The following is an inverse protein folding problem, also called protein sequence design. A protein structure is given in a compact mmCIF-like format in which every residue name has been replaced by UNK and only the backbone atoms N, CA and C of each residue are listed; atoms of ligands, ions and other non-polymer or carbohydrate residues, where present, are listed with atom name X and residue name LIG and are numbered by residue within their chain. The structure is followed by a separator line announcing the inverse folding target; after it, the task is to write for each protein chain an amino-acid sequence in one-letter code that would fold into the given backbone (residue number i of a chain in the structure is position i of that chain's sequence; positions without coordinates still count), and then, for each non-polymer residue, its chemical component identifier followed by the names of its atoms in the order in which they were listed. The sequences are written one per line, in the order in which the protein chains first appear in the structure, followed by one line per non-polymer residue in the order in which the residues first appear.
data_IF_293504593619
#
_entry.id   IF_293504593619
#
_cell.length_a   1.000
_cell.length_b   1.000
_cell.length_c   1.000
_cell.angle_alpha   90.00
_cell.angle_beta   90.00
_cell.angle_gamma   90.00
#
_symmetry.space_group_name_H-M   'P 1'
#
loop_
_entity.id
_entity.type
_entity.pdbx_description
1 polymer ?
#
# COMPACT_ATOMS: atom_id res chain seq x y z
N UNK A 1 4.81 -35.46 39.11
CA UNK A 1 5.83 -33.97 38.77
C UNK A 1 5.58 -33.37 37.69
N UNK A 2 4.71 -32.93 37.10
CA UNK A 2 4.25 -32.11 35.89
C UNK A 2 5.40 -30.74 35.65
N UNK A 3 6.12 -30.54 34.72
CA UNK A 3 6.77 -29.59 34.57
C UNK A 3 6.19 -28.66 33.52
N UNK A 4 5.97 -27.53 34.14
CA UNK A 4 5.16 -26.62 33.35
C UNK A 4 6.33 -26.00 32.61
N UNK A 5 5.71 -26.30 31.31
CA UNK A 5 6.91 -24.98 30.61
C UNK A 5 6.31 -23.94 30.29
N UNK A 6 6.72 -22.63 30.89
CA UNK A 6 7.03 -21.94 30.99
C UNK A 6 7.60 -21.28 29.74
N UNK A 7 6.63 -21.00 28.46
CA UNK A 7 6.92 -20.30 27.42
C UNK A 7 7.37 -18.99 27.96
N UNK A 8 8.65 -18.41 27.33
CA UNK A 8 9.50 -17.54 27.95
C UNK A 8 8.74 -16.23 27.04
N UNK A 9 7.72 -15.23 27.87
CA UNK A 9 6.81 -14.18 27.52
C UNK A 9 7.97 -13.57 26.31
N UNK A 10 6.94 -13.52 24.73
CA UNK A 10 7.73 -12.80 23.94
C UNK A 10 8.22 -11.38 24.11
N UNK A 11 8.63 -10.63 23.74
CA UNK A 11 8.92 -9.08 24.17
C UNK A 11 7.79 -8.33 23.14
N UNK A 12 7.02 -7.46 23.80
CA UNK A 12 6.51 -6.97 23.31
C UNK A 12 7.36 -6.14 22.18
N UNK A 13 6.65 -6.25 20.89
CA UNK A 13 7.19 -5.31 19.47
C UNK A 13 5.83 -4.40 19.00
N UNK A 14 6.29 -3.25 19.27
CA UNK A 14 5.65 -2.43 18.13
C UNK A 14 6.50 -1.53 17.30
N UNK A 15 5.52 -2.12 16.06
CA UNK A 15 6.00 -1.76 14.67
C UNK A 15 5.58 -0.04 14.25
N UNK A 16 6.64 0.63 13.51
CA UNK A 16 6.09 1.18 12.07
C UNK A 16 6.53 1.27 10.71
N UNK A 17 5.61 1.53 10.38
CA UNK A 17 5.38 1.60 8.91
C UNK A 17 5.49 3.18 8.32
N UNK A 18 5.85 3.23 7.11
CA UNK A 18 6.66 4.91 6.60
C UNK A 18 6.02 4.54 5.33
N UNK A 19 5.52 4.90 5.13
CA UNK A 19 4.79 5.44 3.68
C UNK A 19 4.94 6.26 2.49
N UNK A 20 5.37 6.19 1.52
CA UNK A 20 5.61 6.55 0.26
C UNK A 20 4.43 6.68 -0.71
N UNK A 21 4.66 7.66 -1.03
CA UNK A 21 3.16 7.22 -2.12
C UNK A 21 2.77 8.23 -3.07
N UNK A 22 1.96 8.04 -3.93
CA UNK A 22 2.01 8.98 -5.59
C UNK A 22 0.45 10.10 -5.52
N UNK A 23 -0.43 9.90 -5.16
CA UNK A 23 -1.46 10.58 -5.02
C UNK A 23 -1.67 11.88 -3.75
N UNK A 24 -2.40 12.83 -4.27
CA UNK A 24 -2.64 13.91 -3.57
C UNK A 24 -3.51 13.77 -2.31
N UNK A 25 -4.47 12.68 -2.17
CA UNK A 25 -4.85 12.80 -1.46
C UNK A 25 -4.97 11.65 -0.10
N UNK A 26 -3.76 11.18 -1.01
CA UNK A 26 -3.74 9.84 0.49
C UNK A 26 -2.96 10.14 1.20
N UNK A 27 -2.00 11.69 1.23
CA UNK A 27 -1.43 11.86 2.44
C UNK A 27 -2.30 11.98 3.99
N UNK A 28 -3.23 12.79 4.04
CA UNK A 28 -4.05 12.30 4.84
C UNK A 28 -5.35 11.23 5.01
N UNK A 29 -5.00 10.46 4.38
CA UNK A 29 -6.06 8.99 4.39
C UNK A 29 -5.43 7.48 4.25
N UNK A 30 -4.66 7.78 3.58
CA UNK A 30 -4.23 6.32 3.46
C UNK A 30 -3.45 5.32 4.56
N UNK A 31 -3.14 6.65 5.42
CA UNK A 31 -2.59 6.05 7.09
C UNK A 31 -3.94 5.14 8.05
N UNK A 32 -5.38 5.74 7.28
CA UNK A 32 -7.10 5.32 7.63
C UNK A 32 -6.63 3.88 7.04
N UNK A 33 -6.65 3.66 6.11
CA UNK A 33 -6.96 2.43 5.33
C UNK A 33 -6.69 1.38 6.38
N UNK A 34 -5.19 1.49 7.00
CA UNK A 34 -4.91 0.54 8.10
C UNK A 34 -5.14 0.77 9.05
N UNK A 35 -6.37 1.22 9.71
CA UNK A 35 -6.94 1.46 10.89
C UNK A 35 -7.18 -0.30 11.44
N UNK A 36 -7.99 -0.82 10.83
CA UNK A 36 -7.90 -2.34 11.83
C UNK A 36 -6.36 -2.95 11.95
N UNK A 37 -5.42 -2.83 11.61
CA UNK A 37 -4.26 -3.33 11.90
C UNK A 37 -3.66 -2.66 13.26
N UNK A 38 -3.77 -1.24 13.04
CA UNK A 38 -3.75 -0.26 14.29
C UNK A 38 -4.43 -0.81 15.26
N UNK A 39 -5.40 -1.20 15.22
CA UNK A 39 -6.68 -1.55 16.36
C UNK A 39 -6.11 -2.71 16.64
N UNK A 40 -4.86 -3.69 16.45
CA UNK A 40 -3.88 -4.82 17.16
C UNK A 40 -3.51 -3.71 18.16
N UNK A 41 -3.01 -2.80 18.20
CA UNK A 41 -2.24 -2.13 19.28
C UNK A 41 -0.84 -2.27 18.98
N UNK A 42 -0.52 -3.14 17.97
CA UNK A 42 0.98 -3.47 17.77
C UNK A 42 2.06 -2.56 17.07
N UNK A 43 0.83 -1.85 16.08
CA UNK A 43 1.61 -0.97 14.72
C UNK A 43 1.22 0.50 15.02
N UNK A 44 2.17 0.96 14.06
CA UNK A 44 1.36 2.48 13.44
C UNK A 44 2.04 2.99 11.95
N UNK A 45 1.40 3.88 11.42
CA UNK A 45 1.30 3.75 9.81
C UNK A 45 1.31 5.77 9.84
N UNK A 46 2.68 5.96 9.22
CA UNK A 46 3.15 7.58 8.94
C UNK A 46 3.50 7.97 7.99
N UNK A 47 2.95 8.73 7.31
CA UNK A 47 3.38 9.76 6.18
C UNK A 47 4.62 9.91 6.10
N UNK A 48 6.23 9.30 4.84
CA UNK A 48 7.43 9.97 4.99
C UNK A 48 7.83 10.54 3.96
N UNK A 49 7.24 10.26 2.56
CA UNK A 49 7.14 11.09 1.44
C UNK A 49 6.11 11.00 0.61
N UNK A 50 5.39 11.87 0.04
CA UNK A 50 4.73 12.22 -1.39
C UNK A 50 6.07 12.32 -2.58
N UNK A 51 5.60 11.20 -3.44
CA UNK A 51 6.69 11.76 -5.03
C UNK A 51 5.47 11.36 -5.72
N UNK A 52 5.73 12.23 -6.86
CA UNK A 52 4.97 12.12 -8.16
C UNK A 52 4.86 10.21 -9.14
N UNK A 53 3.88 10.05 -9.53
CA UNK A 53 3.66 8.60 -9.75
C UNK A 53 5.15 8.85 -11.43
N UNK A 54 5.25 7.61 -10.87
CA UNK A 54 6.41 7.38 -12.00
C UNK A 54 5.97 6.16 -13.17
N UNK A 55 6.79 6.68 -14.50
CA UNK A 55 6.32 5.74 -15.76
C UNK A 55 7.63 4.47 -15.73
N UNK A 56 7.27 3.49 -16.48
CA UNK A 56 8.30 2.88 -16.60
C UNK A 56 9.70 3.10 -17.02
N UNK A 57 11.02 2.69 -16.55
CA UNK A 57 12.01 3.21 -17.44
C UNK A 57 12.14 2.77 -18.52
N UNK A 58 12.06 3.92 -19.67
CA UNK A 58 12.28 4.06 -21.17
C UNK A 58 13.30 3.59 -21.70
N UNK A 59 14.54 4.06 -20.26
CA UNK A 59 16.24 4.10 -21.03
C UNK A 59 17.05 3.49 -19.80
N UNK A 60 17.71 2.69 -21.02
CA UNK A 60 19.16 2.32 -20.12
C UNK A 60 19.91 3.47 -20.03
N UNK A 61 19.86 4.03 -18.48
CA UNK A 61 20.60 5.47 -18.27
C UNK A 61 21.82 5.12 -18.18
N UNK A 62 22.82 6.12 -19.15
CA UNK A 62 24.23 6.20 -19.10
C UNK A 62 24.25 6.96 -17.89
N UNK A 63 25.39 6.09 -16.81
CA UNK A 63 25.73 6.69 -15.61
C UNK A 63 26.47 8.17 -15.86
N UNK A 64 25.56 9.38 -15.25
CA UNK A 64 26.61 10.74 -15.46
C UNK A 64 27.26 10.88 -14.00
N UNK A 65 28.82 11.01 -14.75
CA UNK A 65 29.85 11.58 -13.29
C UNK A 65 29.92 12.58 -13.34
N UNK A 66 30.69 13.33 -12.37
CA UNK A 66 30.87 14.92 -11.82
C UNK A 66 32.27 14.69 -12.74
N UNK A 67 32.41 15.65 -13.28
CA UNK A 67 33.63 16.03 -14.12
C UNK A 67 34.67 16.91 -12.74
N UNK A 68 35.91 16.31 -12.34
CA UNK A 68 36.34 16.56 -11.45
C UNK A 68 36.47 15.95 -10.40
N UNK A 69 35.61 15.02 -10.08
CA UNK A 69 35.69 14.20 -8.31
C UNK A 69 35.55 12.81 -9.30
N UNK A 70 36.95 12.07 -9.28
CA UNK A 70 36.58 10.58 -8.99
C UNK A 70 35.50 10.01 -8.15
N UNK A 71 34.64 9.18 -8.46
CA UNK A 71 33.43 8.32 -8.27
C UNK A 71 32.37 8.94 -7.38
N UNK A 72 32.32 10.17 -7.48
CA UNK A 72 30.97 10.90 -6.83
C UNK A 72 30.12 10.75 -7.98
N UNK A 73 29.13 9.63 -7.81
CA UNK A 73 27.70 9.37 -8.87
C UNK A 73 27.05 10.32 -8.62
N UNK A 74 25.97 11.18 -9.24
CA UNK A 74 25.07 11.63 -8.80
C UNK A 74 23.68 11.20 -8.71
N UNK A 75 23.02 10.96 -7.53
CA UNK A 75 21.98 10.36 -7.16
C UNK A 75 20.83 10.86 -8.07
N UNK A 76 20.14 9.44 -8.50
CA UNK A 76 18.87 9.31 -9.86
C UNK A 76 17.88 10.50 -8.49
N UNK A 77 16.81 10.25 -9.75
CA UNK A 77 15.72 11.50 -8.99
C UNK A 77 14.87 10.33 -8.60
N UNK A 78 14.85 8.51 -8.55
CA UNK A 78 14.57 7.99 -7.96
C UNK A 78 15.26 7.41 -6.54
N UNK A 79 16.14 7.47 -6.45
CA UNK A 79 17.05 7.67 -5.17
C UNK A 79 16.83 8.94 -4.37
N UNK A 80 16.43 9.97 -4.56
CA UNK A 80 16.27 10.60 -3.66
C UNK A 80 15.02 11.29 -3.30
N UNK A 81 13.84 10.46 -4.38
CA UNK A 81 12.82 10.22 -4.03
C UNK A 81 12.20 9.45 -2.97
N UNK A 82 12.58 8.06 -3.44
CA UNK A 82 12.59 6.95 -2.67
C UNK A 82 13.48 6.12 -1.98
N UNK A 83 14.71 6.18 -2.55
CA UNK A 83 15.84 5.06 -1.83
C UNK A 83 16.00 6.15 -0.55
N UNK A 84 16.02 7.19 -0.34
CA UNK A 84 16.79 8.56 0.41
C UNK A 84 16.11 8.60 1.40
N UNK A 85 14.60 8.75 1.05
CA UNK A 85 13.40 8.62 2.54
C UNK A 85 13.36 6.98 3.31
N UNK A 86 13.20 6.07 2.34
CA UNK A 86 13.24 5.48 3.03
C UNK A 86 14.51 4.61 4.25
N UNK A 87 15.50 4.74 3.43
CA UNK A 87 16.87 4.62 3.98
C UNK A 87 16.96 5.29 5.50
N UNK A 88 16.47 6.31 5.36
CA UNK A 88 16.53 7.20 6.34
C UNK A 88 15.46 7.02 7.71
N UNK A 89 13.95 6.74 7.03
CA UNK A 89 13.25 5.88 7.59
C UNK A 89 13.68 4.63 8.20
N UNK A 90 14.02 3.50 7.95
CA UNK A 90 14.83 2.20 8.24
C UNK A 90 15.53 2.37 8.81
N UNK A 91 16.62 3.65 8.94
CA UNK A 91 17.61 3.25 10.08
C UNK A 91 17.19 3.13 11.21
N UNK A 92 16.12 3.17 11.82
CA UNK A 92 15.34 3.17 13.52
C UNK A 92 15.15 1.26 12.87
N UNK A 93 14.84 0.14 14.37
CA UNK A 93 14.96 -0.66 14.52
C UNK A 93 13.06 -0.56 14.56
N UNK A 94 12.45 -2.20 14.21
CA UNK A 94 11.07 -1.95 13.69
C UNK A 94 10.65 -1.31 13.40
N UNK A 95 11.04 -0.92 12.27
CA UNK A 95 10.32 0.39 10.93
C UNK A 95 11.10 -0.30 9.74
N UNK A 96 9.20 -0.41 9.19
CA UNK A 96 9.47 -0.62 7.57
C UNK A 96 8.82 0.02 6.93
N UNK A 97 9.38 -0.08 5.44
CA UNK A 97 9.04 1.39 4.38
C UNK A 97 8.46 0.86 3.35
N UNK A 98 7.10 1.68 2.92
CA UNK A 98 5.65 0.76 1.90
C UNK A 98 6.03 2.21 1.33
N UNK A 99 6.46 1.54 -0.18
CA UNK A 99 5.95 2.49 -1.40
C UNK A 99 4.35 2.10 -1.80
N UNK A 100 3.48 2.86 -1.75
CA UNK A 100 2.05 2.60 -2.35
C UNK A 100 1.97 3.63 -3.89
N UNK A 101 1.99 2.85 -4.86
CA UNK A 101 1.60 3.64 -6.09
C UNK A 101 -0.22 3.71 -6.58
N UNK A 102 -0.60 4.58 -6.83
CA UNK A 102 -2.05 5.02 -7.29
C UNK A 102 -2.24 4.02 -8.91
N UNK A 103 -2.25 3.13 -8.84
CA UNK A 103 -2.05 2.80 -10.06
C UNK A 103 -3.34 2.85 -11.02
N UNK A 104 -3.52 3.62 -11.96
CA UNK A 104 -4.43 3.91 -13.00
C UNK A 104 -5.00 2.72 -13.79
N UNK A 105 -6.16 2.69 -14.46
CA UNK A 105 -6.54 1.73 -15.00
C UNK A 105 -5.43 1.67 -16.18
N UNK A 106 -4.93 2.96 -16.75
CA UNK A 106 -4.56 3.21 -18.46
C UNK A 106 -3.22 2.89 -18.31
N UNK A 107 -2.83 2.41 -17.13
CA UNK A 107 -1.27 2.11 -16.62
C UNK A 107 -1.05 0.70 -16.13
N UNK A 108 -2.63 0.13 -16.17
CA UNK A 108 -2.41 -1.81 -15.98
C UNK A 108 -1.66 -2.63 -16.74
N UNK A 109 -1.63 -2.09 -18.11
CA UNK A 109 -0.62 -2.94 -18.53
C UNK A 109 1.09 -2.46 -18.82
N UNK A 110 1.41 -1.84 -17.80
CA UNK A 110 3.00 -1.23 -17.30
C UNK A 110 3.20 -1.69 -16.24
N UNK A 111 2.19 -2.09 -15.58
CA UNK A 111 2.05 -1.83 -13.93
C UNK A 111 3.47 -3.27 -13.18
N UNK A 112 4.01 -4.27 -13.81
CA UNK A 112 5.44 -5.00 -13.93
C UNK A 112 6.55 -3.87 -14.01
N UNK A 113 6.37 -3.23 -15.09
CA UNK A 113 7.86 -2.35 -15.27
C UNK A 113 7.63 -1.04 -14.30
N UNK A 114 6.43 -0.68 -13.85
CA UNK A 114 6.82 0.63 -12.54
C UNK A 114 7.04 -0.35 -11.49
N UNK A 115 6.38 -1.35 -11.01
CA UNK A 115 6.91 -2.44 -9.96
C UNK A 115 8.77 -2.64 -9.85
N UNK A 116 9.06 -3.01 -10.81
CA UNK A 116 10.24 -3.60 -11.58
C UNK A 116 11.30 -1.96 -11.14
N UNK A 117 10.36 -0.71 -11.54
CA UNK A 117 11.31 0.10 -11.35
C UNK A 117 11.42 0.87 -9.70
N UNK A 118 10.22 0.51 -9.38
CA UNK A 118 10.12 0.99 -7.65
C UNK A 118 11.06 0.26 -6.87
N UNK A 119 10.83 -1.26 -7.12
CA UNK A 119 11.58 -2.40 -6.13
C UNK A 119 13.10 -2.07 -6.88
N UNK A 120 13.83 -1.94 -8.13
CA UNK A 120 14.94 -1.58 -8.52
C UNK A 120 15.50 0.23 -7.69
N UNK A 121 14.90 0.91 -6.97
CA UNK A 121 14.83 1.89 -5.67
C UNK A 121 15.16 1.55 -4.82
N UNK A 122 14.75 0.18 -4.21
CA UNK A 122 14.62 0.07 -2.62
C UNK A 122 15.74 -0.88 -2.50
N UNK A 123 15.99 -1.80 -3.63
CA UNK A 123 17.11 -2.63 -4.10
C UNK A 123 18.36 -2.43 -3.87
N UNK A 124 18.65 -1.11 -3.81
CA UNK A 124 19.85 0.01 -3.43
C UNK A 124 19.92 -0.24 -2.15
N UNK A 125 19.10 -0.31 -1.03
CA UNK A 125 18.94 -0.60 0.80
C UNK A 125 20.33 -1.22 0.80
N UNK A 126 20.59 -1.31 1.52
CA UNK A 126 21.27 -2.18 2.77
C UNK A 126 20.63 -3.40 2.57
N UNK A 127 21.66 -4.81 2.42
CA UNK A 127 21.36 -6.09 3.22
C UNK A 127 19.73 -6.13 3.98
N UNK A 128 20.24 -5.38 5.37
CA UNK A 128 19.29 -5.67 6.62
C UNK A 128 17.98 -4.49 6.35
N UNK A 129 17.96 -3.61 5.17
CA UNK A 129 16.83 -2.69 5.06
C UNK A 129 15.77 -3.50 4.50
N UNK A 130 16.67 -3.49 3.23
CA UNK A 130 15.91 -4.54 1.79
C UNK A 130 14.86 -5.28 1.97
N UNK A 131 14.54 -5.63 3.15
CA UNK A 131 13.76 -6.91 3.57
C UNK A 131 12.46 -6.13 3.89
N UNK A 132 12.82 -4.63 4.71
CA UNK A 132 11.84 -4.01 5.46
C UNK A 132 11.11 -3.34 4.21
N UNK A 133 11.50 -3.00 3.19
CA UNK A 133 10.89 -2.26 2.17
C UNK A 133 10.11 -2.95 1.55
N UNK A 134 8.77 -2.34 1.06
CA UNK A 134 7.83 -3.15 -0.11
C UNK A 134 7.23 -2.21 -0.94
N UNK A 135 6.77 -2.84 -2.02
CA UNK A 135 6.03 -1.77 -3.41
C UNK A 135 4.88 -2.60 -3.34
N UNK A 136 3.56 -1.92 -3.49
CA UNK A 136 2.08 -2.25 -3.51
C UNK A 136 0.93 -1.35 -4.42
N UNK A 137 0.15 -1.83 -4.64
CA UNK A 137 -0.39 -0.79 -6.09
C UNK A 137 -1.60 -0.88 -5.09
N UNK A 138 -2.29 0.35 -5.62
CA UNK A 138 -4.09 0.66 -5.14
C UNK A 138 -4.34 0.47 -6.54
N UNK A 139 -5.09 -0.45 -6.80
CA UNK A 139 -5.60 -0.38 -8.75
C UNK A 139 -6.48 0.65 -8.95
N UNK A 140 -6.38 0.56 -9.48
CA UNK A 140 -7.65 1.91 -10.07
C UNK A 140 -8.19 3.01 -9.16
N UNK A 141 -7.02 3.07 -8.37
CA UNK A 141 -7.28 4.24 -6.68
C UNK A 141 -7.84 3.88 -5.37
N UNK A 142 -7.42 4.39 -4.70
CA UNK A 142 -8.55 3.94 -2.95
C UNK A 142 -9.82 4.37 -3.48
N UNK A 143 -10.25 4.91 -4.30
CA UNK A 143 -11.73 4.66 -4.71
C UNK A 143 -12.30 3.43 -5.33
N UNK A 144 -11.75 2.71 -5.78
CA UNK A 144 -12.02 2.08 -6.20
C UNK A 144 -12.67 0.59 -5.09
N UNK A 145 -11.69 0.57 -4.11
CA UNK A 145 -12.19 -0.09 -2.86
C UNK A 145 -13.45 0.45 -2.08
N UNK A 146 -13.94 1.87 -2.41
CA UNK A 146 -15.38 1.42 -1.88
C UNK A 146 -16.15 1.28 -1.80
N UNK A 147 -16.53 0.87 -3.48
CA UNK A 147 -17.04 -0.13 -3.91
C UNK A 147 -17.74 -1.73 -3.74
N UNK A 148 -16.35 -2.22 -2.76
CA UNK A 148 -16.70 -3.08 -2.15
C UNK A 148 -17.28 -3.46 -0.94
N UNK A 149 -17.80 -1.93 -0.38
CA UNK A 149 -18.73 -1.88 0.65
C UNK A 149 -19.28 -0.97 0.88
N UNK A 150 -20.52 -0.69 -0.31
CA UNK A 150 -21.08 0.08 -0.12
C UNK A 150 -22.21 0.63 0.31
N UNK A 151 -22.09 0.28 1.59
CA UNK A 151 -22.76 1.07 3.12
C UNK A 151 -21.62 2.53 3.43
N UNK A 152 -20.46 2.34 3.46
CA UNK A 152 -19.53 3.34 3.56
C UNK A 152 -20.19 4.52 2.75
N UNK A 153 -20.26 3.78 1.74
CA UNK A 153 -20.59 5.20 1.05
C UNK A 153 -21.85 5.67 1.13
N UNK A 154 -22.67 5.13 1.12
CA UNK A 154 -24.61 5.54 1.58
C UNK A 154 -24.34 5.84 2.73
N UNK A 155 -23.46 5.66 3.78
CA UNK A 155 -23.48 6.28 4.91
C UNK A 155 -23.04 7.88 4.72
N UNK A 156 -22.24 7.82 3.61
CA UNK A 156 -22.02 9.33 3.41
C UNK A 156 -22.29 10.44 2.78
N UNK A 157 -22.26 9.80 1.40
CA UNK A 157 -23.38 10.49 0.37
C UNK A 157 -25.24 10.18 0.37
N UNK A 158 -25.57 9.23 1.47
CA UNK A 158 -27.24 9.42 1.38
C UNK A 158 -27.55 8.93 -0.08
N UNK A 159 -26.44 7.78 -0.59
CA UNK A 159 -27.15 6.46 -1.44
C UNK A 159 -27.65 5.64 -1.37
N UNK A 160 -28.32 4.98 -1.87
CA UNK A 160 -28.82 3.39 -1.88
C UNK A 160 -27.89 1.94 -3.17
N UNK A 161 -26.68 2.35 -3.09
CA UNK A 161 -26.14 1.57 -3.44
C UNK A 161 -26.11 0.34 -3.38
N UNK A 162 -25.80 -1.03 -3.82
CA UNK A 162 -25.07 -2.01 -3.32
C UNK A 162 -23.67 -2.35 -3.55
N UNK A 163 -23.03 -3.46 -2.94
CA UNK A 163 -22.39 -3.83 -3.07
C UNK A 163 -21.65 -4.15 -4.50
N UNK A 164 -20.54 -3.76 -4.81
CA UNK A 164 -20.24 -4.20 -6.26
C UNK A 164 -19.55 -5.84 -6.65
N UNK A 165 -20.43 -5.93 -7.82
CA UNK A 165 -20.58 -7.71 -7.33
C UNK A 165 -19.44 -8.45 -8.26
N UNK A 166 -18.55 -7.53 -8.60
CA UNK A 166 -17.28 -8.08 -9.43
C UNK A 166 -16.07 -7.75 -8.62
N UNK A 167 -14.65 -8.19 -9.19
CA UNK A 167 -13.55 -7.38 -8.44
C UNK A 167 -13.37 -5.87 -9.02
N UNK A 168 -13.73 -5.10 -7.44
CA UNK A 168 -13.53 -3.58 -7.82
C UNK A 168 -12.11 -2.93 -8.16
N UNK A 169 -11.16 -3.61 -8.20
CA UNK A 169 -9.86 -3.33 -8.95
C UNK A 169 -10.22 -3.76 -11.00
N UNK A 170 -10.81 -3.89 -10.73
CA UNK A 170 -11.82 -3.82 -12.51
C UNK A 170 -12.61 -2.56 -12.76
N UNK A 171 -12.67 -1.86 -11.82
CA UNK A 171 -13.77 -0.13 -12.20
C UNK A 171 -12.66 0.34 -12.65
N UNK A 172 -13.65 1.13 -13.67
CA UNK A 172 -12.21 1.90 -14.95
C UNK A 172 -12.36 3.14 -14.46
N UNK A 173 -13.51 3.64 -14.08
CA UNK A 173 -13.10 5.10 -13.53
C UNK A 173 -14.39 5.51 -12.08
N UNK A 174 -13.27 4.87 -10.99
CA UNK A 174 -14.31 4.39 -9.60
C UNK A 174 -14.56 6.52 -9.61
N UNK A 175 -13.66 6.97 -9.35
CA UNK A 175 -13.59 8.29 -8.93
C UNK A 175 -14.95 9.27 -9.88
N UNK A 176 -14.59 8.86 -11.46
CA UNK A 176 -15.95 9.34 -12.08
C UNK A 176 -16.98 9.22 -12.02
N UNK A 177 -17.50 7.66 -11.26
CA UNK A 177 -18.56 6.75 -10.75
C UNK A 177 -19.49 7.68 -9.21
N UNK A 178 -17.95 7.92 -8.94
CA UNK A 178 -18.84 8.32 -7.45
C UNK A 178 -18.74 9.65 -7.71
N UNK A 179 -18.44 10.51 -8.63
CA UNK A 179 -18.82 12.01 -9.42
C UNK A 179 -20.08 11.87 -9.92
N UNK A 180 -20.98 10.84 -9.94
CA UNK A 180 -22.01 10.59 -11.03
C UNK A 180 -23.26 10.35 -9.68
N UNK A 181 -23.18 9.82 -8.48
CA UNK A 181 -23.77 9.52 -7.48
C UNK A 181 -24.37 10.85 -7.20
N UNK A 182 -23.49 11.75 -6.21
CA UNK A 182 -23.78 12.62 -5.69
C UNK A 182 -24.15 14.18 -6.46
N UNK A 183 -25.14 13.91 -7.41
CA UNK A 183 -25.62 14.73 -8.97
C UNK A 183 -25.70 16.35 -8.35
N UNK A 184 -25.76 16.67 -7.24
CA UNK A 184 -26.72 17.94 -6.48
C UNK A 184 -25.16 18.30 -6.38
N UNK A 185 -24.63 17.82 -5.26
CA UNK A 185 -23.31 18.40 -4.57
C UNK A 185 -22.14 17.82 -5.22
N UNK A 186 -21.89 16.87 -5.97
CA UNK A 186 -20.81 16.41 -7.02
C UNK A 186 -19.93 15.39 -5.04
N UNK A 187 -19.14 14.49 -5.51
CA UNK A 187 -18.50 13.77 -4.57
C UNK A 187 -17.10 14.86 -4.79
N UNK A 188 -16.74 15.90 -3.74
CA UNK A 188 -15.02 15.99 -2.94
C UNK A 188 -14.41 15.45 -2.65
N UNK A 189 -13.51 14.42 -2.85
CA UNK A 189 -12.31 13.58 -2.90
C UNK A 189 -12.11 13.83 -1.54
N UNK A 190 -11.22 15.40 -1.70
CA UNK A 190 -10.68 15.61 -0.08
C UNK A 190 -11.85 15.46 1.55
N UNK A 191 -12.42 16.37 0.92
CA UNK A 191 -13.69 16.05 2.12
C UNK A 191 -14.31 14.77 1.95
N UNK A 192 -15.01 14.26 1.04
CA UNK A 192 -16.10 12.79 1.28
C UNK A 192 -15.38 11.37 1.30
N UNK A 193 -13.87 11.51 0.38
CA UNK A 193 -13.24 10.19 0.11
C UNK A 193 -13.07 9.55 1.86
N UNK A 194 -12.06 10.79 2.73
CA UNK A 194 -11.70 10.44 4.05
C UNK A 194 -13.16 9.97 4.81
N UNK A 195 -14.33 10.45 4.50
CA UNK A 195 -15.28 10.02 5.80
C UNK A 195 -15.55 9.04 5.11
N UNK A 196 -15.31 8.44 3.67
CA UNK A 196 -15.94 7.17 3.40
C UNK A 196 -14.77 6.13 3.94
N UNK A 197 -13.79 6.25 4.10
CA UNK A 197 -12.23 5.34 4.68
C UNK A 197 -12.42 5.29 6.15
N UNK A 198 -13.34 6.35 6.93
CA UNK A 198 -13.20 5.97 8.06
C UNK A 198 -14.61 4.82 8.38
N UNK A 199 -15.28 4.68 7.53
CA UNK A 199 -16.26 4.43 7.49
C UNK A 199 -16.13 2.51 6.74
N UNK A 200 -15.45 2.84 5.85
CA UNK A 200 -14.83 1.63 5.10
C UNK A 200 -14.30 0.36 6.25
N UNK A 201 -15.57 -0.89 6.08
CA UNK A 201 -14.96 -1.99 6.82
C UNK A 201 -13.91 -2.75 5.62
N UNK A 202 -12.24 -2.92 5.99
CA UNK A 202 -11.42 -3.29 5.44
C UNK A 202 -11.67 -5.21 5.06
N UNK A 203 -12.14 -5.49 6.39
CA UNK A 203 -12.49 -6.55 6.64
C UNK A 203 -12.99 -7.35 5.53
N UNK A 204 -14.58 -6.71 4.93
CA UNK A 204 -15.43 -6.95 4.61
C UNK A 204 -14.97 -6.79 3.15
N UNK A 205 -14.29 -5.33 2.58
CA UNK A 205 -14.10 -5.50 1.66
C UNK A 205 -12.52 -6.62 0.64
N UNK A 206 -12.12 -7.11 1.90
CA UNK A 206 -11.01 -8.52 1.53
C UNK A 206 -11.44 -9.99 1.79
N UNK A 207 -12.71 -10.09 2.49
CA UNK A 207 -13.33 -11.11 2.84
C UNK A 207 -13.73 -12.15 1.27
N UNK A 208 -13.73 -11.49 0.08
CA UNK A 208 -14.01 -12.29 -1.02
C UNK A 208 -12.64 -12.47 -1.56
N UNK A 209 -12.53 -13.91 -1.61
CA UNK A 209 -10.87 -14.57 -1.87
C UNK A 209 -10.75 -14.03 -3.84
N UNK A 210 -12.05 -14.48 -4.30
CA UNK A 210 -11.58 -13.75 -5.39
C UNK A 210 -11.57 -11.96 -6.20
N UNK A 211 -11.46 -11.37 -5.43
CA UNK A 211 -11.27 -9.78 -5.62
C UNK A 211 -10.13 -9.12 -4.54
N UNK A 212 -9.99 -7.90 -4.80
CA UNK A 212 -8.91 -7.00 -4.35
C UNK A 212 -7.67 -7.48 -3.77
N UNK A 213 -7.30 -8.32 -4.73
CA UNK A 213 -5.68 -9.29 -4.81
C UNK A 213 -4.44 -8.13 -4.87
N UNK A 214 -4.74 -7.15 -4.79
CA UNK A 214 -3.84 -6.02 -4.32
C UNK A 214 -3.55 -5.48 -3.38
N UNK A 215 -4.81 -5.01 -2.61
CA UNK A 215 -4.73 -4.94 -1.58
C UNK A 215 -4.96 -5.86 -0.74
N UNK A 216 -4.94 -7.02 -0.12
CA UNK A 216 -4.85 -8.33 0.51
C UNK A 216 -3.53 -8.52 0.36
N UNK A 217 -2.90 -8.44 -1.19
CA UNK A 217 -1.22 -8.52 -0.63
C UNK A 217 -0.93 -7.41 0.05
N UNK A 218 -1.06 -6.36 -0.37
CA UNK A 218 -0.18 -5.75 0.66
C UNK A 218 -0.46 -5.34 2.17
N UNK A 219 -1.87 -6.10 2.45
CA UNK A 219 -2.17 -6.08 4.19
C UNK A 219 -1.18 -7.28 4.61
N UNK A 220 -0.98 -8.56 3.90
CA UNK A 220 -0.57 -9.73 3.79
C UNK A 220 0.88 -9.36 4.41
N UNK A 221 1.22 -8.36 3.20
CA UNK A 221 2.83 -8.03 3.74
C UNK A 221 3.17 -7.11 5.04
N UNK A 222 2.31 -6.42 5.68
CA UNK A 222 1.96 -5.93 7.16
C UNK A 222 2.11 -6.80 7.76
N UNK A 223 0.95 -7.44 7.56
CA UNK A 223 0.54 -8.69 9.05
C UNK A 223 2.12 -9.42 9.38
N UNK A 224 2.90 -10.29 8.12
CA UNK A 224 3.84 -10.98 8.14
C UNK A 224 4.75 -10.20 8.72
N UNK A 225 5.05 -8.65 8.90
CA UNK A 225 5.97 -7.69 8.95
C UNK A 225 5.80 -7.50 10.89
N UNK A 226 4.39 -7.52 11.21
CA UNK A 226 4.01 -7.71 12.27
C UNK A 226 4.93 -9.26 13.05
N UNK A 227 4.73 -10.23 12.48
CA UNK A 227 4.88 -11.52 13.36
C UNK A 227 3.44 -11.92 13.07
N UNK A 228 2.31 -11.81 12.89
CA UNK A 228 0.94 -12.06 13.57
C UNK A 228 1.02 -13.34 12.51
N UNK A 229 0.33 -14.33 12.70
CA UNK A 229 -0.22 -15.79 11.85
C UNK A 229 -1.37 -14.98 11.06
N UNK A 230 -1.03 -15.46 9.26
CA UNK A 230 -2.30 -15.53 8.36
C UNK A 230 -3.51 -15.84 8.71
N UNK A 231 -4.72 -14.85 8.94
CA UNK A 231 -6.05 -15.71 8.99
C UNK A 231 -6.55 -15.66 7.67
N UNK A 232 -7.78 -16.26 8.09
CA UNK A 232 -8.71 -16.56 6.92
C UNK A 232 -9.79 -15.39 6.76
N UNK A 233 -9.66 -14.16 7.94
CA UNK A 233 -10.75 -13.57 8.15
C UNK A 233 -10.74 -12.44 6.60
N UNK A 234 -9.18 -11.80 6.53
CA UNK A 234 -8.90 -11.69 5.56
C UNK A 234 -8.72 -12.15 4.14
N UNK A 235 -9.25 -13.58 4.12
CA UNK A 235 -8.62 -14.55 3.07
C UNK A 235 -7.07 -14.87 2.88
N UNK A 236 -5.98 -14.32 3.43
CA UNK A 236 -4.73 -14.21 3.00
C UNK A 236 -4.13 -15.65 2.97
N UNK A 237 -4.91 -16.88 3.31
CA UNK A 237 -4.36 -18.06 3.14
C UNK A 237 -4.91 -19.04 1.56
N UNK A 238 -6.62 -18.70 1.53
CA UNK A 238 -7.20 -18.73 0.31
C UNK A 238 -7.44 -17.96 -1.06
N UNK A 239 -7.36 -16.46 -0.50
CA UNK A 239 -7.92 -15.62 -1.30
C UNK A 239 -6.42 -14.79 -2.54
N UNK A 240 -7.04 -14.72 -3.67
CA UNK A 240 -6.08 -14.28 -4.42
C UNK A 240 -5.18 -13.01 -4.23
N UNK A 241 -3.55 -13.91 -4.41
CA UNK A 241 -2.60 -12.35 -4.40
C UNK A 241 -2.16 -11.76 -5.92
N UNK A 242 -1.75 -10.48 -5.30
CA UNK A 242 -1.42 -10.15 -7.01
C UNK A 242 -0.29 -10.26 -7.47
N UNK A 243 -0.02 -10.87 -8.41
CA UNK A 243 0.54 -11.49 -9.48
C UNK A 243 2.43 -10.40 -9.72
N UNK A 244 2.12 -9.22 -9.05
CA UNK A 244 3.05 -8.02 -9.32
C UNK A 244 3.95 -8.35 -7.92
N UNK A 245 2.91 -8.29 -6.53
CA UNK A 245 3.65 -7.98 -5.48
C UNK A 245 3.74 -9.01 -4.95
N UNK A 246 3.11 -10.56 -4.91
CA UNK A 246 3.48 -11.43 -4.02
C UNK A 246 4.64 -12.20 -3.67
N UNK A 247 5.78 -11.76 -4.42
CA UNK A 247 7.32 -12.21 -4.36
C UNK A 247 7.83 -11.61 -3.14
N UNK A 248 6.93 -10.62 -3.18
CA UNK A 248 7.68 -9.73 -1.52
C UNK A 248 7.41 -10.50 -0.42
N UNK A 249 5.99 -11.17 -0.82
CA UNK A 249 5.18 -12.04 0.56
C UNK A 249 6.54 -13.49 0.50
N UNK A 250 7.61 -14.09 -0.29
CA UNK A 250 8.19 -14.91 -0.28
C UNK A 250 9.48 -14.86 0.21
N UNK A 251 10.06 -13.76 -0.15
CA UNK A 251 11.56 -13.28 0.22
C UNK A 251 11.84 -12.15 1.40
N UNK A 252 10.75 -12.19 2.37
CA UNK A 252 10.84 -11.14 3.18
C UNK A 252 11.04 -11.74 4.53
#
# INVERSE_FOLDING_TARGET
MTSQSTTPAQPYRYVKFGLIFTGETEEIYLPKLFKTLMDLGSCYFEVIRRIPQLDPRTDRKQKLTVTGVQDKKIPSKDEKEITWPAKQYLNQSNTYAIVVDDLEHSRKSQAQAVFDRYRNALDILPPDQKYRASVHFLVNMLEAYYFADAQAINAVLGTALEDYRGDVETIRHPKGDLKQLDRDRGFDEKKDGGKILQKLDVEKVLSNPDTCASLRTLFAWCLKCLGEPSTNEYQFLNGKLSEITRSQLENS
#
